data_IF_809360779671
#
_entry.id   IF_809360779671
#
_cell.length_a   1.000
_cell.length_b   1.000
_cell.length_c   1.000
_cell.angle_alpha   90.00
_cell.angle_beta   90.00
_cell.angle_gamma   90.00
#
_symmetry.space_group_name_H-M   'P 1'
#
loop_
_entity.id
_entity.type
_entity.pdbx_description
1 polymer ?
#
# COMPACT_ATOMS: atom_id res chain seq x y z
N UNK A 1 -6.07 -3.27 13.43
CA UNK A 1 -6.30 -4.44 12.32
C UNK A 1 -6.05 -3.99 10.79
N UNK A 2 -5.68 -4.36 9.83
CA UNK A 2 -5.39 -4.04 8.45
C UNK A 2 -6.81 -3.15 8.34
N UNK A 3 -7.83 -4.06 8.34
CA UNK A 3 -9.09 -3.19 7.92
C UNK A 3 -9.31 -2.05 8.71
N UNK A 4 -9.33 -2.23 9.95
CA UNK A 4 -9.62 -0.55 10.46
C UNK A 4 -8.32 0.44 10.02
N UNK A 5 -7.06 0.19 9.61
CA UNK A 5 -6.59 1.23 8.75
C UNK A 5 -7.32 1.43 7.85
N UNK A 6 -7.82 0.83 6.48
CA UNK A 6 -8.72 0.75 5.44
C UNK A 6 -9.66 1.47 5.64
N UNK A 7 -10.38 1.25 6.75
CA UNK A 7 -12.22 1.70 6.92
C UNK A 7 -11.73 3.34 8.00
N UNK A 8 -10.60 3.79 8.39
CA UNK A 8 -10.16 4.85 8.56
C UNK A 8 -9.63 6.06 7.92
N UNK A 9 -10.06 6.59 7.45
CA UNK A 9 -9.57 8.08 6.70
C UNK A 9 -8.18 8.83 6.91
N UNK A 10 -8.21 8.21 8.61
CA UNK A 10 -7.32 9.48 9.40
C UNK A 10 -6.10 8.79 9.36
N UNK A 11 -6.20 7.06 9.26
CA UNK A 11 -5.32 6.31 9.54
C UNK A 11 -4.72 5.96 7.55
N UNK A 12 -5.80 5.63 7.29
CA UNK A 12 -5.66 5.30 5.50
C UNK A 12 -4.41 6.44 4.92
N UNK A 13 -4.59 8.14 5.27
CA UNK A 13 -4.16 8.94 5.14
C UNK A 13 -2.77 8.70 5.50
N UNK A 14 -2.61 8.83 6.79
CA UNK A 14 -1.04 8.59 7.87
C UNK A 14 -0.49 7.51 6.93
N UNK A 15 -0.51 6.06 6.42
CA UNK A 15 -0.23 5.32 5.67
C UNK A 15 0.09 5.57 4.15
N UNK A 16 -0.95 6.11 3.50
CA UNK A 16 -0.32 6.20 2.13
C UNK A 16 1.07 7.68 1.96
N UNK A 17 0.45 8.88 3.11
CA UNK A 17 1.38 9.54 3.08
C UNK A 17 2.93 9.06 3.05
N UNK A 18 3.14 8.11 4.28
CA UNK A 18 4.14 7.56 4.49
C UNK A 18 4.80 6.62 3.27
N UNK A 19 3.79 6.03 2.87
CA UNK A 19 4.13 4.89 1.29
C UNK A 19 4.87 5.95 0.52
N UNK A 20 3.81 6.94 -0.04
CA UNK A 20 4.44 7.85 -0.66
C UNK A 20 5.77 9.22 -0.13
N UNK A 21 6.29 8.81 0.96
CA UNK A 21 7.32 9.75 1.18
C UNK A 21 6.95 10.86 2.07
N UNK A 22 5.84 11.33 2.11
CA UNK A 22 5.52 12.54 2.73
C UNK A 22 4.80 12.32 3.67
N UNK A 23 5.63 11.76 4.52
CA UNK A 23 5.13 11.51 6.23
C UNK A 23 6.19 10.85 6.94
N UNK A 24 5.55 10.59 8.25
CA UNK A 24 6.01 9.78 9.10
C UNK A 24 5.66 8.00 8.72
N UNK A 25 6.32 7.01 8.82
CA UNK A 25 5.62 5.72 8.88
C UNK A 25 5.99 4.98 10.46
N UNK A 26 4.97 4.54 10.46
CA UNK A 26 5.04 3.52 11.42
C UNK A 26 6.20 2.14 11.47
N UNK A 27 6.25 1.18 12.18
CA UNK A 27 6.91 0.18 11.36
C UNK A 27 6.27 -0.77 10.69
N UNK A 28 4.84 -0.89 10.39
CA UNK A 28 4.13 -2.11 9.42
C UNK A 28 3.73 -0.72 8.11
N UNK A 29 3.96 0.65 8.28
CA UNK A 29 3.73 1.27 7.03
C UNK A 29 5.23 1.37 6.69
N UNK A 30 6.39 1.09 7.02
CA UNK A 30 7.74 0.97 6.51
C UNK A 30 8.03 -0.39 5.93
N UNK A 31 7.37 -1.54 6.38
CA UNK A 31 7.31 -2.43 5.47
C UNK A 31 6.45 -2.67 4.10
N UNK A 32 5.34 -2.20 4.47
CA UNK A 32 4.35 -1.89 3.45
C UNK A 32 5.15 -1.27 2.03
N UNK A 33 5.62 -0.13 2.62
CA UNK A 33 6.82 0.81 1.45
C UNK A 33 7.25 -0.04 0.64
N UNK A 34 8.40 -1.05 1.89
CA UNK A 34 9.14 -1.72 0.95
C UNK A 34 8.62 -2.68 0.16
N UNK A 35 7.71 -3.58 0.70
CA UNK A 35 7.15 -4.59 -0.51
C UNK A 35 6.65 -3.94 -1.71
N UNK A 36 5.76 -2.85 -1.40
CA UNK A 36 5.03 -2.48 -2.67
C UNK A 36 5.25 -2.47 -4.22
N UNK A 37 6.90 -2.01 -3.97
CA UNK A 37 7.63 -1.97 -5.58
C UNK A 37 7.76 -3.39 -6.22
N UNK A 38 7.99 -4.71 -5.01
CA UNK A 38 7.65 -5.93 -5.19
C UNK A 38 6.12 -6.65 -5.75
N UNK A 39 5.50 -6.24 -5.04
CA UNK A 39 4.23 -6.49 -5.00
C UNK A 39 3.26 -5.83 -6.39
N UNK A 40 4.14 -4.63 -7.23
CA UNK A 40 3.08 -4.10 -8.32
C UNK A 40 3.74 -4.44 -9.71
N UNK A 41 5.53 -4.89 -9.36
CA UNK A 41 5.86 -5.22 -10.56
C UNK A 41 6.14 -6.89 -10.46
N UNK A 42 5.80 -7.68 -9.89
CA UNK A 42 6.43 -9.41 -10.06
C UNK A 42 5.17 -9.86 -8.71
N UNK A 43 3.96 -9.20 -8.92
CA UNK A 43 2.97 -10.20 -7.61
C UNK A 43 3.42 -10.56 -6.56
N UNK A 44 4.26 -9.60 -5.53
CA UNK A 44 4.94 -9.88 -4.60
C UNK A 44 5.87 -11.13 -4.41
N UNK A 45 6.71 -11.43 -5.71
CA UNK A 45 7.22 -12.55 -5.34
C UNK A 45 8.12 -12.69 -4.24
N UNK A 46 8.83 -12.13 -3.69
CA UNK A 46 9.47 -11.93 -2.23
C UNK A 46 9.12 -12.24 -1.11
N UNK A 47 7.63 -11.63 -1.16
CA UNK A 47 6.83 -11.51 -0.26
C UNK A 47 6.10 -12.57 0.87
N UNK A 48 6.27 -12.49 2.18
CA UNK A 48 5.95 -13.94 2.65
C UNK A 48 4.09 -13.83 2.36
N UNK A 49 3.51 -15.00 2.62
CA UNK A 49 1.84 -15.39 2.49
C UNK A 49 1.49 -14.46 2.67
N UNK A 50 1.52 -13.93 3.96
CA UNK A 50 0.40 -13.45 4.81
C UNK A 50 0.66 -11.24 4.14
N UNK A 51 1.84 -11.36 3.96
CA UNK A 51 2.08 -10.17 3.21
C UNK A 51 1.43 -10.13 1.62
N UNK A 52 1.92 -11.40 0.80
CA UNK A 52 0.68 -11.47 -0.31
C UNK A 52 -0.60 -10.51 0.09
N UNK A 53 -1.12 -11.42 0.77
CA UNK A 53 -2.91 -11.40 1.57
C UNK A 53 -3.08 -10.22 1.80
N UNK A 54 -2.30 -9.36 2.59
CA UNK A 54 -2.17 -8.12 2.86
C UNK A 54 -1.80 -6.66 1.69
N UNK A 55 -1.17 -7.30 0.99
CA UNK A 55 -1.17 -6.49 -0.27
C UNK A 55 -2.03 -6.47 -1.04
N UNK A 56 -2.74 -7.72 -1.23
CA UNK A 56 -3.74 -7.93 -2.60
C UNK A 56 -4.69 -6.93 -1.77
N UNK A 57 -5.35 -7.23 -0.40
CA UNK A 57 -5.78 -7.02 -0.10
C UNK A 57 -6.27 -5.00 0.12
N UNK A 58 -4.83 -4.47 0.33
CA UNK A 58 -4.82 -2.96 0.30
C UNK A 58 -5.44 -2.33 -0.84
N UNK A 59 -4.55 -2.94 -2.63
CA UNK A 59 -4.53 -2.86 -3.84
C UNK A 59 -6.40 -3.13 -3.90
N UNK A 60 -6.64 -4.16 -3.97
CA UNK A 60 -8.10 -4.25 -4.52
C UNK A 60 -9.07 -3.25 -3.80
N UNK A 61 -8.58 -2.50 -2.13
CA UNK A 61 -10.03 -1.76 -1.47
C UNK A 61 -9.10 -0.79 -2.27
N UNK A 62 -8.08 0.24 -2.27
CA UNK A 62 -7.89 1.17 -3.30
C UNK A 62 -8.53 1.69 -4.94
N UNK A 63 -8.05 -0.03 -5.81
CA UNK A 63 -9.02 0.08 -6.70
C UNK A 63 -10.61 0.46 -6.64
N UNK A 64 -11.15 -0.42 -5.75
CA UNK A 64 -12.55 0.05 -5.02
C UNK A 64 -12.81 1.06 -4.76
N UNK A 65 -12.37 1.68 -3.59
CA UNK A 65 -12.66 2.88 -3.13
C UNK A 65 -11.60 4.22 -2.82
N UNK A 66 -10.83 4.01 -3.35
CA UNK A 66 -9.37 4.94 -3.49
C UNK A 66 -8.79 5.29 -5.11
N UNK A 67 -9.49 5.11 -5.46
CA UNK A 67 -9.00 4.70 -7.44
C UNK A 67 -7.95 6.16 -7.85
N UNK A 68 -7.98 7.43 -7.45
CA UNK A 68 -7.34 8.39 -7.28
C UNK A 68 -5.66 7.93 -6.52
N UNK A 69 -5.46 7.62 -5.50
CA UNK A 69 -4.57 7.34 -4.77
C UNK A 69 -4.05 5.87 -5.25
N UNK A 70 -4.71 5.25 -5.93
CA UNK A 70 -3.99 4.10 -6.50
C UNK A 70 -3.41 4.91 -8.19
N UNK A 71 -3.93 5.29 -8.54
CA UNK A 71 -3.20 6.20 -9.72
C UNK A 71 -1.83 6.73 -9.42
N UNK A 72 -1.84 7.47 -8.14
CA UNK A 72 -0.92 7.84 -7.58
C UNK A 72 -0.06 7.01 -7.37
N UNK A 73 -0.13 5.97 -6.53
CA UNK A 73 0.99 5.05 -6.49
C UNK A 73 1.39 4.29 -7.62
N UNK A 74 0.71 3.53 -8.40
CA UNK A 74 0.92 3.04 -9.49
C UNK A 74 2.25 4.22 -10.22
N UNK A 75 2.14 5.34 -10.36
CA UNK A 75 2.92 6.20 -11.40
C UNK A 75 4.07 6.52 -10.16
N UNK A 76 4.16 5.71 -8.91
CA UNK A 76 4.99 6.15 -8.63
C UNK A 76 5.95 5.01 -8.32
N UNK A 77 5.21 3.78 -8.24
CA UNK A 77 6.09 2.71 -8.19
C UNK A 77 6.51 1.59 -9.48
N UNK A 78 5.52 1.87 -10.53
CA UNK A 78 5.46 1.51 -11.84
C UNK A 78 5.68 2.37 -12.97
N UNK A 79 6.31 2.83 -13.29
CA UNK A 79 6.92 4.49 -13.82
C UNK A 79 6.95 3.72 -15.63
N UNK A 80 6.59 2.81 -15.55
CA UNK A 80 7.36 1.63 -16.85
C UNK A 80 6.42 2.06 -17.94
#
# INVERSE_FOLDING_TARGET
>A
DLDEILNNDRLYEKYFKCIMGKGKCTPDGKELKNDIPDAIKTDCSKCSDRQKEGTDKVLKFMLANKKADYAVLEKTYDPA
#
